data_IF_634108111268
#
_entry.id   IF_634108111268
#
_cell.length_a   1.000
_cell.length_b   1.000
_cell.length_c   1.000
_cell.angle_alpha   90.00
_cell.angle_beta   90.00
_cell.angle_gamma   90.00
#
_symmetry.space_group_name_H-M   'P 1'
#
loop_
_entity.id
_entity.type
_entity.pdbx_description
1 polymer ?
#
# COMPACT_ATOMS: atom_id res chain seq x y z
N UNK A 1 13.50 9.33 13.59
CA UNK A 1 12.47 9.54 12.98
C UNK A 1 11.62 8.67 12.12
N UNK A 2 10.62 8.34 11.93
CA UNK A 2 9.94 7.64 11.11
C UNK A 2 9.69 8.06 10.15
N UNK A 3 9.74 7.77 8.55
CA UNK A 3 9.12 8.16 7.54
C UNK A 3 8.08 7.20 7.28
N UNK A 4 6.73 8.19 6.53
CA UNK A 4 5.39 7.23 6.34
C UNK A 4 5.16 7.42 4.82
N UNK A 5 5.00 6.84 3.93
CA UNK A 5 5.05 6.60 2.50
C UNK A 5 3.52 5.88 1.95
N UNK A 6 2.95 6.21 0.89
CA UNK A 6 1.84 5.91 0.46
C UNK A 6 1.69 5.44 -1.15
N UNK A 7 1.11 4.07 -1.06
CA UNK A 7 0.90 3.64 -2.98
C UNK A 7 -0.47 3.38 -2.91
N UNK A 8 -0.59 3.96 -4.54
CA UNK A 8 -1.95 3.90 -4.65
C UNK A 8 -2.04 2.19 -5.39
N UNK A 9 -3.13 1.30 -5.53
CA UNK A 9 -3.47 0.50 -6.72
C UNK A 9 -4.65 0.67 -6.89
N UNK A 10 -5.02 0.68 -8.26
CA UNK A 10 -6.53 0.93 -8.89
C UNK A 10 -6.60 -0.69 -9.61
N UNK A 11 -7.76 -1.31 -9.74
CA UNK A 11 -8.57 -2.16 -10.56
C UNK A 11 -9.23 -2.45 -10.55
N UNK A 12 -9.78 -3.86 -11.38
CA UNK A 12 -11.04 -4.74 -10.85
C UNK A 12 -10.66 -5.91 -10.15
N UNK A 13 -9.54 -6.88 -10.36
CA UNK A 13 -9.38 -7.68 -9.38
C UNK A 13 -8.62 -7.37 -7.92
N UNK A 14 -9.23 -7.18 -7.00
CA UNK A 14 -9.18 -7.05 -5.54
C UNK A 14 -7.47 -8.00 -5.05
N UNK A 15 -7.88 -9.15 -4.90
CA UNK A 15 -6.92 -10.24 -4.82
C UNK A 15 -5.13 -9.79 -5.46
N UNK A 16 -5.40 -9.57 -6.76
CA UNK A 16 -4.24 -8.93 -7.12
C UNK A 16 -3.94 -7.31 -6.75
N UNK A 17 -4.49 -6.80 -6.34
CA UNK A 17 -3.85 -5.33 -5.94
C UNK A 17 -3.69 -5.64 -4.33
N UNK A 18 -4.22 -6.34 -3.82
CA UNK A 18 -4.09 -7.06 -2.08
C UNK A 18 -2.96 -7.10 -2.45
N UNK A 19 -2.10 -8.15 -3.14
CA UNK A 19 -0.90 -8.66 -3.57
C UNK A 19 0.34 -7.95 -4.18
N UNK A 20 0.04 -7.11 -4.70
CA UNK A 20 0.90 -5.75 -5.30
C UNK A 20 0.72 -5.11 -4.07
N UNK A 21 0.00 -4.43 -3.37
CA UNK A 21 0.49 -4.19 -2.44
C UNK A 21 1.27 -4.10 -0.88
N UNK A 22 1.33 -5.88 -0.68
CA UNK A 22 1.96 -6.27 0.08
C UNK A 22 3.25 -6.28 -0.47
N UNK A 23 3.57 -6.89 -1.65
CA UNK A 23 5.00 -7.15 -2.27
C UNK A 23 5.73 -6.12 -3.03
N UNK A 24 4.63 -5.28 -3.54
CA UNK A 24 6.13 -3.76 -3.92
C UNK A 24 6.55 -2.63 -3.30
N UNK A 25 6.15 -2.54 -1.51
CA UNK A 25 6.55 -1.73 -0.60
C UNK A 25 7.96 -1.61 -1.01
N UNK A 26 8.56 -0.56 -1.01
CA UNK A 26 9.74 0.49 -0.95
C UNK A 26 10.78 0.19 -0.25
N UNK A 27 12.48 -0.54 -0.34
CA UNK A 27 13.59 -1.39 0.07
C UNK A 27 13.24 -0.50 0.86
N UNK A 28 13.39 -1.52 2.53
CA UNK A 28 13.02 -1.03 4.16
C UNK A 28 12.25 -0.32 4.43
N UNK A 29 10.90 -0.24 4.06
CA UNK A 29 9.63 0.11 4.26
C UNK A 29 9.12 -1.72 4.77
N UNK A 30 8.20 -1.16 5.69
CA UNK A 30 7.63 -2.18 6.51
C UNK A 30 5.96 -1.71 6.02
N UNK A 31 4.99 -3.04 5.79
CA UNK A 31 3.50 -2.35 5.72
C UNK A 31 3.12 -2.07 6.97
N UNK A 32 2.55 -0.85 7.18
CA UNK A 32 1.28 -0.76 8.26
C UNK A 32 -0.20 -1.06 8.10
N UNK A 33 -0.42 -0.57 6.80
CA UNK A 33 -1.74 -1.16 6.79
C UNK A 33 -2.35 -0.70 5.71
N UNK A 34 -3.59 -1.57 5.19
CA UNK A 34 -3.91 -1.82 4.18
C UNK A 34 -5.47 -1.75 3.84
N UNK A 35 -5.22 0.03 2.93
CA UNK A 35 -7.04 0.65 3.03
C UNK A 35 -8.01 0.32 2.12
N UNK A 36 -8.68 -0.28 1.38
CA UNK A 36 -9.53 -0.63 0.27
C UNK A 36 -11.15 -0.14 0.62
N UNK A 37 -10.81 0.76 -0.83
CA UNK A 37 -12.01 1.27 -1.24
C UNK A 37 -12.97 0.78 -2.75
N UNK A 38 -13.83 0.99 -2.52
CA UNK A 38 -14.55 0.93 -4.17
C UNK A 38 -15.13 1.61 -4.65
N UNK A 39 -14.64 2.41 -6.22
CA UNK A 39 -15.62 3.42 -6.66
C UNK A 39 -15.46 3.43 -7.95
N UNK A 40 -16.88 3.86 -8.22
CA UNK A 40 -16.71 3.57 -9.84
C UNK A 40 -16.89 2.44 -10.92
N UNK A 41 -17.11 1.13 -9.94
CA UNK A 41 -17.05 0.26 -10.32
C UNK A 41 -15.48 -0.72 -10.33
N UNK A 42 -13.99 0.46 -9.48
CA UNK A 42 -13.09 -0.22 -9.70
C UNK A 42 -12.54 -0.35 -7.85
N UNK A 43 -12.04 -0.97 -7.76
CA UNK A 43 -10.92 -1.23 -6.44
C UNK A 43 -9.83 -0.07 -6.27
N UNK A 44 -10.10 0.94 -5.62
CA UNK A 44 -9.27 1.28 -5.02
C UNK A 44 -7.93 0.92 -3.64
N UNK A 45 -6.93 0.20 -3.69
CA UNK A 45 -6.16 -0.12 -2.60
C UNK A 45 -4.97 0.49 -2.05
N UNK A 46 -5.03 1.22 -1.07
CA UNK A 46 -3.76 2.03 -0.39
C UNK A 46 -2.74 1.44 0.06
N UNK A 47 -1.75 0.94 0.16
CA UNK A 47 -1.25 0.59 1.29
C UNK A 47 -0.23 2.14 2.10
N UNK A 48 -0.19 1.45 3.30
CA UNK A 48 0.62 2.68 4.23
C UNK A 48 1.34 1.87 4.94
N UNK A 49 3.13 2.82 5.02
CA UNK A 49 3.85 2.12 4.59
C UNK A 49 4.67 2.88 5.84
N UNK A 50 5.85 2.27 6.58
CA UNK A 50 6.71 3.34 7.40
C UNK A 50 7.86 2.07 7.45
N UNK A 51 8.85 3.11 7.77
CA UNK A 51 10.18 2.84 8.00
C UNK A 51 10.93 3.70 9.11
N UNK A 52 11.54 3.41 10.34
CA UNK A 52 11.97 4.00 10.94
C UNK A 52 13.45 4.42 10.45
N UNK A 53 14.07 5.57 10.27
CA UNK A 53 15.20 6.47 10.42
C UNK A 53 15.95 5.88 11.60
N UNK A 54 16.86 5.13 11.66
CA UNK A 54 18.00 5.34 12.29
C UNK A 54 18.86 6.17 11.99
N UNK A 55 19.04 7.89 12.38
CA UNK A 55 20.22 8.65 12.48
C UNK A 55 21.30 8.12 13.32
#
# INVERSE_FOLDING_TARGET
MSERVWEVFHGENLDRLVDRAHTEAPLGFQIEHVEVTFIHGEYVVTAIQSRERSD
#
